data_IF_602942016473
#
_entry.id   IF_602942016473
#
_cell.length_a   1.000
_cell.length_b   1.000
_cell.length_c   1.000
_cell.angle_alpha   90.00
_cell.angle_beta   90.00
_cell.angle_gamma   90.00
#
_symmetry.space_group_name_H-M   'P 1'
#
loop_
_entity.id
_entity.type
_entity.pdbx_description
1 polymer ?
#
# COMPACT_ATOMS: atom_id res chain seq x y z
N UNK A 1 2.47 22.37 -23.33
CA UNK A 1 1.05 21.59 -22.85
C UNK A 1 1.21 20.04 -23.83
N UNK A 2 1.24 20.40 -25.33
CA UNK A 2 1.89 18.81 -26.20
C UNK A 2 3.10 18.88 -25.36
N UNK A 3 3.78 19.09 -25.04
CA UNK A 3 5.52 18.56 -25.12
C UNK A 3 5.31 17.67 -23.60
N UNK A 4 4.45 18.03 -22.57
CA UNK A 4 4.31 17.82 -21.44
C UNK A 4 3.59 15.99 -21.52
N UNK A 5 2.47 16.24 -22.16
CA UNK A 5 1.19 15.21 -22.64
C UNK A 5 1.98 14.19 -23.78
N UNK A 6 3.45 14.84 -24.45
CA UNK A 6 4.09 13.55 -25.33
C UNK A 6 5.24 12.83 -24.14
N UNK A 7 5.77 13.33 -22.98
CA UNK A 7 6.88 13.23 -22.17
C UNK A 7 5.80 12.08 -21.38
N UNK A 8 4.60 12.37 -20.98
CA UNK A 8 3.84 11.39 -20.50
C UNK A 8 4.21 9.99 -20.53
N UNK A 9 3.40 10.57 -22.34
CA UNK A 9 3.07 9.17 -22.94
C UNK A 9 3.90 8.30 -23.07
N UNK A 10 4.72 8.84 -23.21
CA UNK A 10 6.40 8.55 -23.92
C UNK A 10 7.30 7.43 -22.92
N UNK A 11 6.50 8.05 -21.38
CA UNK A 11 7.38 7.04 -20.40
C UNK A 11 5.57 6.16 -19.50
N UNK A 12 4.98 6.52 -19.97
CA UNK A 12 3.73 5.33 -19.80
C UNK A 12 4.39 4.27 -20.87
N UNK A 13 4.61 4.13 -22.15
CA UNK A 13 4.81 3.03 -23.25
C UNK A 13 6.03 2.24 -22.47
N UNK A 14 7.01 2.98 -21.94
CA UNK A 14 8.51 2.79 -21.61
C UNK A 14 8.16 1.91 -20.10
N UNK A 15 7.34 2.47 -19.33
CA UNK A 15 6.92 1.48 -18.13
C UNK A 15 5.95 0.32 -18.47
N UNK A 16 5.03 0.54 -19.51
CA UNK A 16 4.14 -0.93 -20.11
C UNK A 16 5.20 -2.04 -20.68
N UNK A 17 6.46 -1.78 -21.18
CA UNK A 17 6.96 -2.56 -21.74
C UNK A 17 7.48 -3.40 -20.79
N UNK A 18 7.97 -3.01 -19.54
CA UNK A 18 9.03 -2.93 -18.61
C UNK A 18 7.85 -3.76 -17.10
N UNK A 19 6.84 -3.63 -17.54
CA UNK A 19 5.79 -4.28 -16.60
C UNK A 19 6.15 -5.29 -15.68
N UNK A 20 6.51 -6.75 -16.78
CA UNK A 20 7.14 -7.80 -15.59
C UNK A 20 8.30 -7.77 -15.25
N UNK A 21 8.74 -6.97 -15.68
CA UNK A 21 9.69 -6.80 -14.80
C UNK A 21 10.04 -6.08 -13.52
N UNK A 22 8.90 -5.19 -13.25
CA UNK A 22 8.57 -4.25 -12.74
C UNK A 22 7.92 -5.03 -11.25
N UNK A 23 6.58 -5.62 -12.12
CA UNK A 23 5.76 -6.59 -11.27
C UNK A 23 6.57 -7.61 -10.59
N UNK A 24 7.53 -8.66 -10.83
CA UNK A 24 8.45 -9.48 -10.84
C UNK A 24 9.65 -9.02 -9.31
N UNK A 25 10.56 -7.81 -9.62
CA UNK A 25 11.03 -6.93 -9.07
C UNK A 25 10.62 -6.81 -7.40
N UNK A 26 9.09 -6.26 -7.64
CA UNK A 26 8.04 -5.74 -6.80
C UNK A 26 7.79 -7.29 -5.86
N UNK A 27 7.89 -7.81 -6.56
CA UNK A 27 7.03 -9.01 -5.54
C UNK A 27 7.50 -9.65 -4.79
N UNK A 28 8.97 -9.54 -5.44
CA UNK A 28 9.97 -10.41 -4.36
C UNK A 28 10.47 -9.53 -3.74
N UNK A 29 10.84 -7.87 -3.71
CA UNK A 29 11.64 -7.16 -2.82
C UNK A 29 10.17 -6.80 -1.39
N UNK A 30 8.99 -6.98 -2.22
CA UNK A 30 8.00 -6.86 -1.22
C UNK A 30 8.34 -8.28 -0.13
N UNK A 31 8.24 -9.24 -0.23
CA UNK A 31 8.54 -10.37 0.19
C UNK A 31 9.33 -10.41 1.08
N UNK A 32 10.84 -10.25 0.57
CA UNK A 32 11.55 -10.51 1.05
C UNK A 32 11.66 -9.59 2.20
N UNK A 33 11.20 -7.94 1.84
CA UNK A 33 10.87 -6.88 3.43
C UNK A 33 10.10 -7.17 4.47
N UNK A 34 8.66 -7.90 3.82
CA UNK A 34 7.81 -8.60 4.55
C UNK A 34 8.17 -9.32 5.76
N UNK A 35 9.21 -10.63 5.16
CA UNK A 35 9.42 -11.25 5.66
C UNK A 35 10.77 -11.16 7.10
N UNK A 36 11.37 -10.31 6.46
CA UNK A 36 12.73 -10.11 7.24
C UNK A 36 11.95 -9.53 8.47
N UNK A 37 11.23 -8.22 8.28
CA UNK A 37 10.66 -7.62 9.07
C UNK A 37 9.77 -8.32 10.38
N UNK A 38 9.26 -9.43 10.00
CA UNK A 38 8.11 -10.35 10.74
C UNK A 38 8.71 -11.48 11.57
N UNK A 39 9.98 -11.90 10.43
CA UNK A 39 10.34 -12.92 11.07
C UNK A 39 11.84 -12.46 12.06
N UNK A 40 12.58 -11.56 11.91
CA UNK A 40 13.71 -10.97 12.55
C UNK A 40 13.68 -9.71 13.78
N UNK A 41 12.96 -8.87 12.48
CA UNK A 41 12.98 -7.44 13.46
C UNK A 41 11.93 -7.52 14.71
N UNK A 42 10.57 -8.29 14.09
CA UNK A 42 9.61 -8.56 15.33
C UNK A 42 10.08 -8.93 16.55
N UNK A 43 11.35 -9.69 16.70
CA UNK A 43 11.70 -10.79 17.41
C UNK A 43 11.52 -10.02 18.60
N UNK A 44 12.88 -8.75 18.78
CA UNK A 44 13.16 -8.17 19.65
C UNK A 44 11.89 -7.51 20.65
N UNK A 45 10.57 -6.43 19.61
CA UNK A 45 9.42 -6.34 20.06
C UNK A 45 9.01 -7.17 20.88
N UNK A 46 9.01 -8.84 20.32
CA UNK A 46 8.65 -9.58 21.43
C UNK A 46 9.02 -10.11 22.69
N UNK A 47 10.51 -10.16 22.56
CA UNK A 47 11.53 -10.14 23.45
C UNK A 47 11.02 -9.67 24.78
N UNK A 48 11.10 -8.24 24.37
CA UNK A 48 10.90 -7.73 25.39
C UNK A 48 9.41 -6.98 25.96
N UNK A 49 8.38 -7.53 25.25
CA UNK A 49 6.95 -7.71 25.66
C UNK A 49 6.88 -8.88 26.59
N UNK A 50 7.78 -9.99 26.31
CA UNK A 50 7.76 -11.35 26.99
C UNK A 50 8.16 -10.48 28.46
N UNK A 51 9.14 -10.02 28.66
CA UNK A 51 10.23 -9.98 29.57
C UNK A 51 9.62 -8.95 30.65
N UNK A 52 8.90 -8.05 30.12
CA UNK A 52 8.25 -6.68 30.68
C UNK A 52 6.85 -6.97 30.69
N UNK A 53 6.22 -8.56 30.88
CA UNK A 53 4.68 -8.19 31.03
C UNK A 53 3.42 -7.43 30.53
N UNK A 54 4.13 -7.45 28.96
CA UNK A 54 3.35 -6.57 28.24
C UNK A 54 2.34 -7.26 27.23
N UNK A 55 1.15 -7.78 28.03
CA UNK A 55 0.73 -8.52 27.10
C UNK A 55 -0.80 -8.03 25.87
N UNK A 56 -0.48 -6.98 26.01
CA UNK A 56 -1.37 -6.68 25.02
C UNK A 56 -0.47 -6.58 23.32
N UNK A 57 0.95 -5.97 23.79
CA UNK A 57 2.03 -6.00 22.77
C UNK A 57 2.01 -7.16 22.23
N UNK A 58 2.68 -7.95 22.95
CA UNK A 58 2.87 -9.72 22.74
C UNK A 58 1.91 -9.99 22.29
N UNK A 59 0.75 -9.38 22.35
CA UNK A 59 -0.82 -10.44 21.40
C UNK A 59 -0.72 -9.39 20.52
N UNK A 60 -0.41 -8.69 20.19
CA UNK A 60 -0.17 -7.88 18.43
C UNK A 60 0.70 -8.62 17.64
N UNK A 61 1.86 -8.34 17.97
CA UNK A 61 3.32 -8.45 17.72
C UNK A 61 2.94 -10.22 17.09
N UNK A 62 2.45 -11.53 18.30
CA UNK A 62 2.47 -12.71 17.76
C UNK A 62 1.45 -13.02 16.43
N UNK A 63 0.20 -12.34 17.00
CA UNK A 63 -0.61 -11.76 15.71
C UNK A 63 -0.45 -11.91 14.18
N UNK A 64 0.64 -10.00 14.46
CA UNK A 64 1.60 -10.06 12.90
C UNK A 64 2.00 -11.33 12.62
N UNK A 65 2.76 -12.07 13.10
CA UNK A 65 3.77 -13.23 12.75
C UNK A 65 2.93 -14.56 12.48
N UNK A 66 1.51 -14.53 12.94
CA UNK A 66 0.59 -15.91 12.59
C UNK A 66 -0.30 -15.08 11.01
N UNK A 67 -0.16 -14.11 11.00
CA UNK A 67 -0.84 -13.56 10.09
C UNK A 67 0.08 -13.94 8.74
N UNK A 68 1.02 -13.61 8.77
CA UNK A 68 2.16 -13.53 7.54
C UNK A 68 3.85 -14.08 7.25
N UNK A 69 4.12 -14.45 8.43
CA UNK A 69 4.88 -15.35 8.57
C UNK A 69 5.14 -16.32 7.89
N UNK A 70 5.76 -16.78 6.86
CA UNK A 70 6.23 -17.98 6.02
C UNK A 70 8.11 -17.99 6.51
N UNK A 71 7.59 -19.16 7.51
CA UNK A 71 8.73 -20.13 7.66
C UNK A 71 9.11 -21.00 7.49
N UNK A 72 10.77 -21.19 6.85
CA UNK A 72 11.17 -22.31 6.23
C UNK A 72 10.79 -23.57 6.11
N UNK A 73 10.28 -23.97 7.29
CA UNK A 73 10.30 -25.17 7.43
C UNK A 73 8.54 -25.11 8.26
N UNK A 74 8.31 -24.32 7.77
CA UNK A 74 6.55 -24.35 7.92
C UNK A 74 5.90 -23.88 9.17
N UNK A 75 6.76 -23.98 10.04
CA UNK A 75 6.72 -23.47 11.16
C UNK A 75 7.33 -22.76 11.92
N UNK A 76 7.12 -21.59 13.24
CA UNK A 76 7.66 -21.01 13.50
C UNK A 76 8.54 -21.98 14.38
N UNK A 77 10.52 -20.90 14.69
CA UNK A 77 11.08 -21.92 15.28
C UNK A 77 10.73 -21.61 16.87
N UNK A 78 10.42 -23.14 17.55
CA UNK A 78 9.81 -23.09 19.15
C UNK A 78 11.57 -22.92 20.37
N UNK A 79 12.31 -23.02 19.32
CA UNK A 79 13.66 -22.89 20.14
C UNK A 79 14.23 -21.20 20.23
N UNK A 80 13.30 -20.00 19.99
CA UNK A 80 13.52 -19.38 19.63
C UNK A 80 13.78 -18.47 20.99
N UNK A 81 14.99 -17.85 21.26
CA UNK A 81 14.87 -17.41 22.84
C UNK A 81 14.25 -16.01 23.07
N UNK A 82 13.59 -15.73 22.15
CA UNK A 82 12.78 -14.59 21.85
C UNK A 82 11.39 -14.75 22.38
N UNK A 83 10.90 -16.12 22.05
CA UNK A 83 9.49 -16.46 22.23
C UNK A 83 9.57 -16.48 24.14
N UNK A 84 10.79 -16.80 25.28
CA UNK A 84 10.71 -16.94 26.22
C UNK A 84 11.50 -15.53 27.21
N UNK A 85 11.28 -14.45 26.14
CA UNK A 85 11.92 -13.29 26.74
C UNK A 85 13.13 -12.82 26.95
N UNK A 86 14.07 -14.44 26.62
CA UNK A 86 15.38 -14.27 26.51
C UNK A 86 16.13 -13.68 25.57
N UNK A 87 17.51 -13.04 25.88
CA UNK A 87 18.64 -12.55 24.77
C UNK A 87 19.15 -13.92 24.11
N UNK A 88 19.36 -13.89 22.46
CA UNK A 88 20.12 -15.18 21.93
C UNK A 88 21.44 -14.99 22.70
N UNK A 89 22.19 -16.54 23.08
CA UNK A 89 23.33 -16.80 24.16
C UNK A 89 24.29 -16.62 22.87
N UNK A 90 25.69 -17.02 23.31
CA UNK A 90 26.80 -17.62 22.51
C UNK A 90 26.83 -17.69 21.12
N UNK A 91 26.16 -19.07 21.38
CA UNK A 91 25.31 -19.37 19.97
C UNK A 91 24.93 -18.53 19.40
N UNK A 92 24.97 -17.63 18.83
CA UNK A 92 23.43 -16.31 17.94
C UNK A 92 22.79 -17.84 17.16
N UNK A 93 21.57 -17.44 17.77
CA UNK A 93 19.96 -18.01 17.28
C UNK A 93 19.98 -17.14 15.90
N UNK A 94 19.69 -18.11 14.90
CA UNK A 94 19.74 -17.56 13.29
C UNK A 94 18.26 -17.49 13.09
N UNK A 95 17.85 -17.28 12.28
CA UNK A 95 16.62 -17.84 11.85
C UNK A 95 16.97 -17.38 9.93
N UNK A 96 16.78 -18.60 9.04
CA UNK A 96 16.96 -18.62 7.16
C UNK A 96 15.64 -18.24 6.74
N UNK A 97 15.48 -16.50 6.79
CA UNK A 97 14.34 -16.25 5.90
C UNK A 97 14.17 -16.55 4.74
N UNK A 98 13.19 -17.63 3.91
CA UNK A 98 12.91 -17.43 2.63
C UNK A 98 13.15 -16.50 1.54
N UNK A 99 13.28 -16.71 0.84
CA UNK A 99 13.31 -16.20 -0.79
C UNK A 99 12.47 -16.81 -1.67
N UNK A 100 11.01 -15.42 -1.74
CA UNK A 100 9.83 -16.03 -2.82
C UNK A 100 9.61 -15.09 -3.95
N UNK A 101 9.21 -15.08 -5.03
CA UNK A 101 8.56 -14.33 -5.67
C UNK A 101 7.00 -14.06 -5.74
N UNK A 102 6.52 -13.75 -4.55
CA UNK A 102 4.98 -13.65 -4.60
C UNK A 102 4.91 -12.20 -3.35
N UNK A 103 3.93 -11.62 -3.77
CA UNK A 103 3.78 -10.48 -2.41
C UNK A 103 2.46 -11.31 -1.60
N UNK A 104 2.14 -10.28 -0.71
CA UNK A 104 1.49 -10.38 0.24
C UNK A 104 0.25 -10.75 -0.44
N UNK A 105 -0.83 -11.04 0.40
CA UNK A 105 -2.57 -10.73 -0.38
C UNK A 105 -2.29 -9.57 0.05
N UNK A 106 -4.08 -8.82 -0.51
CA UNK A 106 -4.59 -7.67 -0.05
C UNK A 106 -4.81 -7.85 1.49
N UNK A 107 -5.71 -8.81 2.11
CA UNK A 107 -5.70 -9.19 3.56
C UNK A 107 -4.48 -9.22 4.31
N UNK A 108 -3.68 -9.81 4.44
CA UNK A 108 -2.30 -9.71 5.06
C UNK A 108 -1.72 -8.28 5.29
N UNK A 109 -1.63 -7.44 3.87
CA UNK A 109 -0.90 -6.23 4.21
C UNK A 109 -1.56 -5.32 4.82
N UNK A 110 -2.93 -5.47 4.72
CA UNK A 110 -4.22 -4.83 5.62
C UNK A 110 -3.72 -5.20 6.88
N UNK A 111 -4.27 -5.97 6.92
CA UNK A 111 -4.03 -6.40 8.63
C UNK A 111 -2.68 -6.85 9.08
N UNK A 112 -1.54 -6.49 8.76
CA UNK A 112 -0.11 -6.61 9.79
C UNK A 112 -0.58 -5.09 9.37
N UNK A 113 -0.89 -4.19 8.46
CA UNK A 113 -0.81 -2.87 8.61
C UNK A 113 -2.07 -1.89 9.75
N UNK A 114 -2.62 -2.25 9.71
CA UNK A 114 -3.59 -1.83 10.99
C UNK A 114 -3.22 -2.59 12.29
N UNK A 115 -2.44 -3.39 12.20
CA UNK A 115 -1.71 -4.27 13.70
C UNK A 115 -1.21 -3.26 14.28
N UNK A 116 0.28 -2.94 13.01
CA UNK A 116 1.54 -2.44 13.62
C UNK A 116 0.77 -0.90 13.92
N UNK A 117 -0.31 -0.17 13.04
CA UNK A 117 -0.73 1.14 13.57
C UNK A 117 -1.54 1.03 15.01
N UNK A 118 -1.77 0.41 15.10
CA UNK A 118 -2.21 0.49 16.64
C UNK A 118 -1.07 0.26 17.66
N UNK A 119 0.08 -0.26 17.61
CA UNK A 119 0.99 0.16 18.26
C UNK A 119 1.64 1.87 18.31
N UNK A 120 1.53 2.01 16.80
CA UNK A 120 2.39 3.42 16.94
C UNK A 120 1.82 4.49 16.85
N UNK A 121 0.34 4.28 17.25
CA UNK A 121 -0.83 5.50 17.14
C UNK A 121 -0.86 5.98 18.66
N UNK A 122 -0.65 7.79 18.47
CA UNK A 122 -1.15 8.52 19.28
C UNK A 122 -2.12 8.38 20.03
N UNK A 123 -3.65 8.01 18.81
CA UNK A 123 -5.01 8.14 19.53
C UNK A 123 -5.23 7.04 20.52
N UNK A 124 -5.21 7.60 22.03
CA UNK A 124 -5.96 6.87 22.25
C UNK A 124 -7.57 7.47 23.00
N UNK A 125 -8.57 6.91 22.69
CA UNK A 125 -9.92 7.05 23.11
C UNK A 125 -10.06 6.98 24.81
N UNK A 126 -9.19 7.64 26.10
CA UNK A 126 -9.30 7.70 27.02
C UNK A 126 -8.17 6.43 27.48
N UNK A 127 -7.62 5.32 26.74
CA UNK A 127 -7.01 4.33 27.50
C UNK A 127 -5.21 4.55 27.29
N UNK A 128 -4.51 4.24 27.70
CA UNK A 128 -2.96 4.27 27.91
C UNK A 128 -2.49 3.68 26.48
N UNK A 129 -1.80 5.00 25.53
CA UNK A 129 -1.04 4.39 24.46
C UNK A 129 -0.10 3.32 24.55
N UNK A 130 0.08 2.24 23.92
CA UNK A 130 0.68 1.02 23.65
C UNK A 130 2.07 1.69 22.83
N UNK A 131 2.08 2.69 22.26
CA UNK A 131 3.46 3.62 21.90
C UNK A 131 4.72 4.17 23.02
N UNK A 132 3.83 4.73 24.03
CA UNK A 132 4.20 4.65 25.18
C UNK A 132 5.12 3.46 25.81
N UNK A 133 5.16 2.32 25.49
CA UNK A 133 5.70 1.02 26.00
C UNK A 133 6.52 0.61 25.37
N UNK A 134 7.30 1.31 23.94
CA UNK A 134 7.74 1.01 23.09
C UNK A 134 9.27 1.44 23.34
N UNK A 135 10.36 1.24 23.69
CA UNK A 135 11.82 1.71 23.17
C UNK A 135 11.33 2.64 21.63
N UNK A 136 12.58 3.19 21.77
CA UNK A 136 12.73 4.55 20.23
C UNK A 136 13.08 3.48 19.39
N UNK A 137 14.25 2.12 19.38
CA UNK A 137 14.52 1.80 18.16
C UNK A 137 13.36 0.75 17.97
N UNK A 138 12.91 0.14 18.28
CA UNK A 138 11.18 -0.50 18.35
C UNK A 138 10.55 0.22 17.64
N UNK A 139 10.40 1.38 17.80
CA UNK A 139 8.94 2.65 17.38
C UNK A 139 9.74 2.89 16.16
N UNK A 140 10.54 3.21 15.84
CA UNK A 140 11.25 3.59 14.20
C UNK A 140 11.48 2.52 13.46
N UNK A 141 11.94 1.23 13.91
CA UNK A 141 11.63 0.50 13.15
C UNK A 141 9.87 -0.03 12.68
N UNK A 142 8.84 0.07 13.24
CA UNK A 142 7.57 -0.43 12.91
C UNK A 142 7.20 1.07 12.42
N UNK A 143 7.37 2.38 12.60
CA UNK A 143 7.17 3.30 12.04
C UNK A 143 7.81 3.34 10.00
N UNK A 144 9.35 3.13 10.71
CA UNK A 144 9.79 2.91 9.13
C UNK A 144 8.86 1.65 8.03
N UNK A 145 8.73 0.77 8.75
CA UNK A 145 7.97 -0.50 7.96
C UNK A 145 6.61 -0.16 7.79
N UNK A 146 5.95 0.58 8.16
CA UNK A 146 4.79 0.94 8.02
C UNK A 146 4.45 2.10 7.17
N UNK A 147 5.51 2.93 7.35
CA UNK A 147 5.78 3.92 6.05
C UNK A 147 6.00 3.24 5.11
N UNK A 148 6.88 2.56 4.10
CA UNK A 148 7.47 1.40 3.40
C UNK A 148 6.55 0.78 2.67
N UNK A 149 5.83 0.19 3.75
CA UNK A 149 4.51 -0.41 2.95
C UNK A 149 3.24 -0.09 2.67
N UNK A 150 3.06 1.45 2.74
CA UNK A 150 1.78 2.06 2.46
C UNK A 150 2.17 1.88 0.93
N UNK A 151 3.12 2.08 0.16
CA UNK A 151 3.10 1.90 -1.21
C UNK A 151 2.94 0.68 -1.77
N UNK A 152 3.07 -0.77 -1.36
CA UNK A 152 3.27 -2.05 -1.59
C UNK A 152 2.34 -2.32 -2.79
N UNK A 153 0.51 -1.65 -2.08
CA UNK A 153 -0.53 -2.19 -3.13
C UNK A 153 -0.74 -1.58 -4.19
N UNK A 154 0.32 -0.35 -4.39
CA UNK A 154 0.19 0.02 -5.66
C UNK A 154 0.72 -0.61 -6.49
N UNK A 155 2.44 -1.36 -5.93
CA UNK A 155 3.87 -1.41 -6.20
C UNK A 155 3.48 -2.92 -7.05
N UNK A 156 2.28 -3.26 -6.26
CA UNK A 156 1.86 -5.79 -6.42
C UNK A 156 0.55 -5.07 -7.90
N UNK A 157 -0.23 -4.01 -7.76
CA UNK A 157 -0.95 -3.45 -8.83
C UNK A 157 -0.42 -2.60 -9.87
N UNK A 158 0.72 -2.39 -9.91
CA UNK A 158 1.49 -1.80 -11.04
C UNK A 158 0.72 -1.24 -12.60
N UNK A 159 0.37 -2.60 -12.76
CA UNK A 159 -0.51 -2.50 -13.89
C UNK A 159 -1.67 -1.62 -13.80
N UNK A 160 -2.60 -2.00 -13.01
CA UNK A 160 -4.17 -1.14 -12.78
C UNK A 160 -3.93 0.50 -12.33
N UNK A 161 -2.72 0.22 -11.99
CA UNK A 161 -2.67 1.67 -11.23
C UNK A 161 -2.09 2.75 -12.22
N UNK A 162 -1.05 1.68 -13.38
CA UNK A 162 -0.85 2.62 -14.72
C UNK A 162 -1.64 2.79 -16.15
N UNK A 163 -2.80 1.84 -15.92
CA UNK A 163 -3.36 2.41 -17.15
C UNK A 163 -4.77 3.00 -16.36
N UNK A 164 -5.03 3.50 -15.42
CA UNK A 164 -5.97 4.09 -14.09
C UNK A 164 -5.44 5.25 -14.40
N UNK A 165 -4.41 5.90 -14.20
CA UNK A 165 -4.24 7.41 -13.74
C UNK A 165 -3.52 7.98 -14.76
N UNK A 166 -3.12 7.54 -16.07
CA UNK A 166 -2.61 8.11 -17.36
C UNK A 166 -3.47 7.92 -18.38
N UNK A 167 -4.89 7.34 -18.17
CA UNK A 167 -5.94 7.39 -19.41
C UNK A 167 -5.76 9.35 -19.65
N UNK A 168 -4.88 9.84 -20.38
CA UNK A 168 -5.42 10.66 -21.23
C UNK A 168 -6.61 10.69 -22.00
N UNK A 169 -7.05 9.78 -22.11
CA UNK A 169 -7.95 9.21 -23.25
C UNK A 169 -9.50 9.90 -22.43
N UNK A 170 -9.66 9.84 -21.56
CA UNK A 170 -11.19 10.60 -20.58
C UNK A 170 -10.98 12.37 -21.06
N UNK A 171 -9.44 13.05 -21.17
CA UNK A 171 -9.34 14.04 -21.27
C UNK A 171 -9.60 14.24 -22.89
N UNK A 172 -9.42 13.38 -23.71
CA UNK A 172 -10.01 13.68 -24.99
C UNK A 172 -11.30 13.47 -25.18
N UNK A 173 -12.01 12.38 -24.43
CA UNK A 173 -13.87 11.95 -24.27
C UNK A 173 -14.35 13.39 -23.95
N UNK A 174 -13.71 13.95 -22.80
CA UNK A 174 -14.70 15.27 -22.15
C UNK A 174 -14.12 16.64 -22.69
N UNK A 175 -13.55 16.85 -23.58
CA UNK A 175 -13.36 17.94 -24.30
C UNK A 175 -14.00 17.67 -25.52
N UNK A 176 -14.38 16.66 -26.02
CA UNK A 176 -15.07 16.26 -27.52
C UNK A 176 -16.39 16.19 -27.14
N UNK A 177 -17.18 15.40 -25.64
CA UNK A 177 -18.38 15.63 -25.14
C UNK A 177 -18.97 17.08 -25.17
N UNK A 178 -18.24 17.95 -24.38
CA UNK A 178 -18.21 19.23 -24.33
C UNK A 178 -18.93 19.99 -25.69
N UNK A 179 -17.64 20.14 -26.80
CA UNK A 179 -18.01 20.06 -27.69
C UNK A 179 -19.10 19.87 -29.02
N UNK A 180 -19.61 18.64 -28.64
CA UNK A 180 -20.86 18.09 -29.36
C UNK A 180 -22.20 18.72 -28.33
N UNK A 181 -22.08 18.51 -27.09
CA UNK A 181 -23.13 19.61 -26.07
C UNK A 181 -22.93 20.84 -26.49
N UNK A 182 -21.99 21.64 -26.87
CA UNK A 182 -22.31 23.28 -27.02
C UNK A 182 -22.85 23.18 -28.48
N UNK A 183 -22.19 22.44 -29.58
CA UNK A 183 -22.98 22.97 -30.94
C UNK A 183 -24.46 22.04 -30.81
N UNK A 184 -24.83 21.31 -30.46
CA UNK A 184 -26.52 20.84 -30.30
C UNK A 184 -27.20 22.40 -29.34
N UNK A 185 -26.65 23.07 -28.43
CA UNK A 185 -27.47 23.94 -27.89
C UNK A 185 -27.64 25.21 -28.55
N UNK A 186 -25.84 25.39 -29.42
CA UNK A 186 -26.22 26.44 -30.55
C UNK A 186 -27.30 26.04 -31.29
N UNK A 187 -27.91 24.87 -32.13
CA UNK A 187 -28.51 24.59 -33.13
C UNK A 187 -30.32 25.18 -32.44
N UNK A 188 -30.88 24.83 -30.99
CA UNK A 188 -31.37 24.79 -30.78
C UNK A 188 -31.79 26.45 -30.77
N UNK A 189 -30.84 27.10 -30.14
CA UNK A 189 -31.31 28.31 -29.99
C UNK A 189 -31.42 29.18 -31.23
N UNK A 190 -30.67 28.92 -32.59
CA UNK A 190 -30.69 29.69 -33.64
C UNK A 190 -32.52 28.97 -34.06
N UNK A 191 -32.71 28.10 -33.88
CA UNK A 191 -34.20 27.39 -34.44
C UNK A 191 -35.55 28.19 -33.78
N UNK A 192 -34.71 28.60 -31.87
CA UNK A 192 -36.00 29.39 -31.54
C UNK A 192 -36.08 30.78 -31.92
N UNK A 193 -34.74 31.27 -32.44
CA UNK A 193 -34.50 32.94 -32.97
C UNK A 193 -35.43 32.91 -34.26
N UNK A 194 -35.11 31.90 -35.47
CA UNK A 194 -35.70 31.97 -36.77
C UNK A 194 -37.48 31.75 -36.43
N UNK A 195 -37.93 31.07 -35.39
CA UNK A 195 -39.17 30.92 -35.17
C UNK A 195 -39.77 32.06 -34.71
N UNK A 196 -39.34 32.27 -33.92
CA UNK A 196 -40.24 34.00 -33.29
C UNK A 196 -40.17 35.10 -34.59
N UNK A 197 -38.84 35.23 -35.46
CA UNK A 197 -39.03 36.09 -36.70
C UNK A 197 -39.95 35.64 -37.76
N UNK A 198 -39.96 34.53 -37.85
CA UNK A 198 -40.96 33.77 -38.78
C UNK A 198 -42.49 34.27 -38.01
N UNK A 199 -42.61 34.19 -36.60
CA UNK A 199 -44.08 34.68 -36.32
C UNK A 199 -44.18 36.18 -35.88
N UNK A 200 -43.32 37.06 -35.69
CA UNK A 200 -43.18 38.43 -36.54
C UNK A 200 -43.59 39.24 -37.89
N UNK A 201 -43.45 38.42 -38.74
CA UNK A 201 -43.89 38.39 -40.01
C UNK A 201 -45.29 38.08 -40.62
N UNK A 202 -46.03 37.53 -39.50
CA UNK A 202 -47.76 36.68 -39.53
C UNK A 202 -48.43 37.76 -39.26
N UNK A 203 -47.64 38.74 -38.44
CA UNK A 203 -49.34 39.98 -37.59
C UNK A 203 -49.18 40.87 -38.06
#
# INVERSE_FOLDING_TARGET
MIEVIAMIKGLQVLMARMETVFADAARRSIYAELQDFVQLVLREPLRKAIKNKKDLIRSIVVSVRETCGDWARGCEPQQDPALRGKKDGEASFTIKVPRRNVGPSSTQLYMVRTQLEALISDKSGGRRTLRKDLDAGTLQQIETFHRQSFYWGYLLNLSEYASHKIHIDDIYDDQNSSSISGKQAGLYLQGHKDGEKANKKKG
#
